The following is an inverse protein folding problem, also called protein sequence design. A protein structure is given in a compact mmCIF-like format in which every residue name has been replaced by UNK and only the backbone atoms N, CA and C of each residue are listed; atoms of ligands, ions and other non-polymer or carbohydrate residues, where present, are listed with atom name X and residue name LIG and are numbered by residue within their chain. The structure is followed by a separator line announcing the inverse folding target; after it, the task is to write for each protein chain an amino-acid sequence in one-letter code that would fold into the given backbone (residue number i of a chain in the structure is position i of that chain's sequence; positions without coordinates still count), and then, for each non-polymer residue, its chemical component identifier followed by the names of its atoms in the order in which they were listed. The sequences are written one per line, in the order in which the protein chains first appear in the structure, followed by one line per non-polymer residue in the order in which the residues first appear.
data_IF_775297406814
#
_entry.id   IF_775297406814
#
_cell.length_a   1.000
_cell.length_b   1.000
_cell.length_c   1.000
_cell.angle_alpha   90.00
_cell.angle_beta   90.00
_cell.angle_gamma   90.00
#
_symmetry.space_group_name_H-M   'P 1'
#
loop_
_entity.id
_entity.type
_entity.pdbx_description
1 polymer ?
#
# COMPACT_ATOMS: atom_id res chain seq x y z
N UNK A 1 49.37 53.49 43.34
CA UNK A 1 48.81 54.75 42.44
C UNK A 1 47.56 54.99 41.85
N UNK A 2 46.67 55.09 41.93
CA UNK A 2 45.18 55.30 41.65
C UNK A 2 43.74 54.25 41.53
N UNK A 3 43.72 54.47 43.23
CA UNK A 3 42.01 53.83 43.14
C UNK A 3 40.80 54.40 41.99
N UNK A 4 39.89 53.56 41.94
CA UNK A 4 39.06 52.58 42.88
C UNK A 4 37.53 52.49 42.06
N UNK A 5 37.11 51.79 42.07
CA UNK A 5 35.21 51.36 41.46
C UNK A 5 34.78 50.15 41.94
N UNK A 6 33.93 50.56 43.27
CA UNK A 6 33.21 49.72 43.37
C UNK A 6 31.44 49.38 42.86
N UNK A 7 31.35 48.20 42.40
CA UNK A 7 29.85 48.09 41.23
C UNK A 7 29.58 46.95 42.47
N UNK A 8 28.32 47.18 43.54
CA UNK A 8 27.67 46.18 43.92
C UNK A 8 26.48 45.96 43.02
N UNK A 9 25.89 44.71 42.75
CA UNK A 9 25.29 44.44 42.09
C UNK A 9 24.60 43.04 42.89
N UNK A 10 23.35 43.45 43.16
CA UNK A 10 21.96 42.48 43.82
C UNK A 10 22.01 41.30 42.92
N UNK A 11 21.81 40.22 43.83
CA UNK A 11 21.06 39.08 42.99
C UNK A 11 19.45 38.85 42.95
N UNK A 12 19.27 38.40 41.71
CA UNK A 12 18.05 38.51 41.72
C UNK A 12 17.93 37.03 40.64
N UNK A 13 17.13 36.43 42.06
CA UNK A 13 16.51 34.57 41.31
C UNK A 13 15.73 34.77 39.88
N UNK A 14 16.04 33.95 38.91
CA UNK A 14 15.00 33.93 38.13
C UNK A 14 14.06 32.46 38.65
N UNK A 15 12.64 32.71 38.71
CA UNK A 15 11.62 32.04 38.97
C UNK A 15 11.84 31.23 37.65
N UNK A 16 11.66 29.82 37.81
CA UNK A 16 11.26 29.31 36.48
C UNK A 16 9.60 29.05 36.17
N UNK A 17 9.66 30.05 35.12
CA UNK A 17 8.32 29.75 34.45
C UNK A 17 8.37 28.77 33.81
N UNK A 18 7.10 27.58 33.98
CA UNK A 18 6.94 26.54 32.85
C UNK A 18 6.84 27.14 31.30
N UNK A 19 7.20 26.59 30.03
CA UNK A 19 6.26 27.06 28.56
C UNK A 19 4.84 26.68 28.71
N UNK A 20 4.62 27.59 28.77
CA UNK A 20 2.92 27.18 27.59
C UNK A 20 3.34 26.98 26.44
N UNK A 21 2.36 26.04 26.04
CA UNK A 21 2.37 25.43 24.52
C UNK A 21 1.29 26.45 24.21
N UNK A 22 2.10 26.98 23.26
CA UNK A 22 1.03 27.92 22.01
C UNK A 22 0.61 27.62 20.95
N UNK A 23 -0.38 27.26 20.48
CA UNK A 23 -1.26 26.72 19.50
C UNK A 23 -0.73 27.72 18.20
N UNK A 24 0.02 27.92 16.94
CA UNK A 24 0.08 28.36 15.92
C UNK A 24 -1.14 28.34 15.29
N UNK A 25 -1.87 30.00 15.34
CA UNK A 25 -2.71 30.08 14.49
C UNK A 25 -2.01 30.57 13.13
N UNK A 26 -1.98 29.97 11.77
CA UNK A 26 -2.45 30.40 10.60
C UNK A 26 -3.26 31.71 10.54
N UNK A 27 -2.09 33.00 10.11
CA UNK A 27 -2.92 33.85 9.73
C UNK A 27 -1.99 34.31 8.49
N UNK A 28 -2.90 33.86 7.64
CA UNK A 28 -2.75 34.62 5.86
C UNK A 28 -2.86 36.24 6.21
N UNK A 29 -1.47 36.61 5.39
CA UNK A 29 -1.45 38.37 4.91
C UNK A 29 -0.48 38.34 3.94
N UNK A 30 -0.55 38.34 2.93
CA UNK A 30 0.36 39.31 1.95
C UNK A 30 1.71 40.38 2.09
N UNK A 31 2.55 39.88 1.09
CA UNK A 31 3.17 40.78 0.46
C UNK A 31 4.38 40.41 -0.73
N UNK A 32 5.05 39.94 -1.54
CA UNK A 32 4.98 41.22 -2.58
C UNK A 32 5.84 41.66 -2.51
N UNK A 33 7.04 41.54 -3.63
CA UNK A 33 7.85 42.45 -4.45
C UNK A 33 9.24 42.10 -3.66
N UNK A 34 10.58 42.20 -4.28
CA UNK A 34 10.89 42.19 -5.84
C UNK A 34 12.67 41.77 -5.87
N UNK A 35 12.98 41.56 -6.95
CA UNK A 35 14.40 41.27 -7.49
C UNK A 35 14.96 40.24 -8.04
N UNK A 36 14.37 39.73 -9.40
CA UNK A 36 15.54 39.38 -10.50
C UNK A 36 16.66 39.21 -10.58
N UNK A 37 16.83 37.97 -10.85
CA UNK A 37 18.11 37.49 -12.02
C UNK A 37 17.60 35.67 -12.31
N UNK A 38 17.25 35.46 -13.51
CA UNK A 38 17.30 35.71 -15.01
C UNK A 38 18.23 35.05 -15.76
N UNK A 39 17.99 33.57 -15.81
CA UNK A 39 18.12 32.58 -17.35
C UNK A 39 16.94 32.38 -17.70
N UNK A 40 16.61 32.16 -18.54
CA UNK A 40 15.53 31.47 -19.64
C UNK A 40 16.11 30.17 -20.35
N UNK A 41 15.38 28.84 -20.18
CA UNK A 41 15.83 27.96 -21.11
C UNK A 41 14.31 27.35 -21.09
N UNK A 42 13.82 27.41 -22.28
CA UNK A 42 12.71 26.79 -22.96
C UNK A 42 12.50 25.32 -22.79
N UNK A 43 11.22 24.47 -22.70
CA UNK A 43 10.80 23.53 -23.45
C UNK A 43 9.92 23.20 -22.40
N UNK A 44 8.45 22.58 -23.44
CA UNK A 44 7.41 22.81 -22.98
C UNK A 44 6.66 22.00 -22.23
N UNK A 45 5.13 22.24 -22.18
CA UNK A 45 3.97 21.93 -21.00
C UNK A 45 3.57 20.84 -21.73
N UNK A 46 3.87 19.93 -20.95
CA UNK A 46 3.49 18.54 -21.10
C UNK A 46 1.97 18.50 -20.73
N UNK A 47 1.23 18.37 -22.24
CA UNK A 47 -0.11 18.48 -21.36
C UNK A 47 -0.59 17.32 -21.01
N UNK A 48 -1.82 17.74 -20.18
CA UNK A 48 -2.34 16.58 -18.96
C UNK A 48 -3.22 15.81 -20.43
N UNK A 49 -2.87 14.77 -20.57
CA UNK A 49 -3.64 13.89 -21.08
C UNK A 49 -4.88 13.33 -19.96
N UNK A 50 -6.22 14.22 -20.32
CA UNK A 50 -7.39 13.75 -20.01
C UNK A 50 -7.42 12.11 -20.56
N UNK A 51 -7.06 11.12 -19.23
CA UNK A 51 -8.00 10.04 -19.82
C UNK A 51 -9.41 10.37 -19.79
N UNK A 52 -9.81 10.16 -21.12
CA UNK A 52 -11.26 9.90 -21.63
C UNK A 52 -11.18 8.22 -21.38
N UNK A 53 -11.81 8.40 -20.44
CA UNK A 53 -12.86 6.52 -20.21
C UNK A 53 -13.64 6.85 -21.26
N UNK A 54 -12.66 6.10 -22.27
CA UNK A 54 -13.39 5.32 -23.61
C UNK A 54 -14.59 4.30 -23.15
N UNK A 55 -14.91 4.87 -23.24
CA UNK A 55 -17.11 3.74 -23.30
C UNK A 55 -16.78 2.83 -25.04
N UNK A 56 -16.02 2.35 -24.71
CA UNK A 56 -16.22 1.77 -26.36
C UNK A 56 -15.92 0.27 -26.42
N UNK A 57 -15.77 -0.35 -25.09
CA UNK A 57 -16.19 -1.87 -25.06
C UNK A 57 -17.21 -2.06 -24.59
N UNK A 58 -18.62 -0.80 -23.87
CA UNK A 58 -19.84 -1.52 -23.72
C UNK A 58 -20.97 -1.44 -25.06
N UNK A 59 -20.29 -0.49 -26.30
CA UNK A 59 -20.84 -0.19 -27.27
C UNK A 59 -21.20 -1.50 -28.40
N UNK A 60 -19.80 -2.27 -27.73
CA UNK A 60 -19.75 -3.88 -28.84
C UNK A 60 -21.27 -4.67 -28.90
N UNK A 61 -21.82 -4.51 -27.29
CA UNK A 61 -22.71 -5.20 -26.81
C UNK A 61 -24.44 -4.86 -27.83
N UNK A 62 -24.49 -3.58 -27.88
CA UNK A 62 -25.31 -3.09 -28.89
C UNK A 62 -25.04 -3.49 -30.13
N UNK A 63 -24.42 -3.79 -30.90
CA UNK A 63 -24.06 -4.24 -32.12
C UNK A 63 -24.67 -5.64 -32.76
N UNK A 64 -24.47 -6.61 -31.98
CA UNK A 64 -24.90 -8.30 -32.02
C UNK A 64 -26.62 -8.37 -32.13
N UNK A 65 -27.59 -7.01 -31.32
CA UNK A 65 -28.98 -7.47 -31.60
C UNK A 65 -29.46 -6.67 -32.33
N UNK A 66 -28.77 -5.99 -32.96
CA UNK A 66 -29.17 -4.87 -34.46
C UNK A 66 -29.15 -5.23 -36.08
N UNK A 67 -28.66 -6.82 -36.43
CA UNK A 67 -28.56 -6.93 -37.67
C UNK A 67 -29.51 -8.59 -37.74
N UNK A 68 -30.81 -8.24 -36.97
CA UNK A 68 -31.90 -9.16 -38.11
C UNK A 68 -32.30 -8.39 -39.02
N UNK A 69 -31.84 -7.62 -39.79
CA UNK A 69 -32.93 -7.16 -41.15
C UNK A 69 -32.96 -8.11 -42.08
N UNK A 70 -33.62 -8.91 -41.93
CA UNK A 70 -34.75 -8.93 -43.14
C UNK A 70 -33.98 -9.90 -44.10
N UNK A 71 -32.64 -10.68 -44.21
CA UNK A 71 -32.82 -11.29 -44.97
C UNK A 71 -33.24 -12.80 -44.22
N UNK A 72 -34.17 -13.29 -44.63
CA UNK A 72 -34.96 -14.66 -43.61
C UNK A 72 -33.47 -15.50 -43.99
N UNK A 73 -32.96 -16.45 -42.76
CA UNK A 73 -32.13 -17.53 -42.98
C UNK A 73 -32.33 -18.24 -44.22
N UNK A 74 -31.33 -18.12 -45.51
CA UNK A 74 -31.41 -18.82 -46.80
C UNK A 74 -31.48 -20.02 -46.09
N UNK A 75 -32.82 -20.71 -46.55
CA UNK A 75 -33.55 -22.05 -46.13
C UNK A 75 -32.59 -22.82 -47.06
N UNK A 76 -31.08 -23.50 -46.72
CA UNK A 76 -30.88 -24.49 -47.24
C UNK A 76 -31.48 -25.94 -47.41
N UNK A 77 -32.35 -25.80 -46.54
CA UNK A 77 -33.17 -26.93 -46.30
C UNK A 77 -34.13 -27.29 -47.83
N UNK A 78 -35.15 -25.94 -48.09
CA UNK A 78 -35.54 -25.29 -49.53
C UNK A 78 -34.86 -25.54 -50.63
N UNK A 79 -33.32 -25.30 -50.11
CA UNK A 79 -32.57 -25.28 -51.65
C UNK A 79 -32.21 -26.75 -51.99
N UNK A 80 -32.14 -27.98 -50.82
CA UNK A 80 -31.95 -29.02 -51.02
C UNK A 80 -33.37 -29.41 -51.23
N UNK A 81 -34.32 -29.20 -50.99
CA UNK A 81 -35.66 -29.46 -51.58
C UNK A 81 -36.03 -29.59 -52.99
N UNK A 82 -35.26 -28.06 -53.36
CA UNK A 82 -36.11 -28.00 -55.05
C UNK A 82 -34.91 -28.52 -55.71
N UNK A 83 -33.11 -28.55 -55.17
CA UNK A 83 -32.45 -29.30 -56.01
C UNK A 83 -32.48 -30.98 -56.17
N UNK A 84 -33.72 -31.65 -55.25
CA UNK A 84 -33.92 -32.73 -55.05
C UNK A 84 -35.85 -33.18 -55.87
N UNK A 85 -36.12 -31.90 -56.34
CA UNK A 85 -37.13 -31.78 -57.35
C UNK A 85 -36.58 -31.88 -58.38
N UNK A 86 -35.15 -31.41 -58.60
CA UNK A 86 -34.72 -31.30 -59.90
C UNK A 86 -34.20 -32.97 -60.50
N UNK A 87 -33.82 -33.58 -59.67
CA UNK A 87 -33.54 -35.11 -59.69
C UNK A 87 -34.84 -35.50 -60.47
N UNK A 88 -36.03 -35.73 -60.27
CA UNK A 88 -37.11 -36.09 -60.40
C UNK A 88 -37.61 -35.86 -62.29
N UNK A 89 -36.46 -35.33 -62.64
CA UNK A 89 -37.37 -34.81 -64.00
C UNK A 89 -36.27 -35.59 -65.25
N UNK A 90 -37.16 -35.93 -66.15
CA UNK A 90 -36.33 -36.51 -66.81
C UNK A 90 -35.19 -36.34 -68.12
N UNK A 91 -34.54 -37.56 -68.43
CA UNK A 91 -33.24 -37.26 -68.84
C UNK A 91 -32.96 -36.23 -70.10
N UNK A 92 -34.42 -36.17 -70.90
CA UNK A 92 -34.05 -34.46 -72.24
C UNK A 92 -33.97 -33.39 -70.95
N UNK A 93 -35.13 -33.56 -70.42
CA UNK A 93 -34.61 -32.05 -69.19
C UNK A 93 -33.48 -31.64 -68.75
N UNK A 94 -32.52 -32.91 -68.25
CA UNK A 94 -31.01 -32.59 -67.61
C UNK A 94 -30.25 -32.04 -68.36
N UNK A 95 -30.11 -31.70 -69.70
CA UNK A 95 -29.36 -31.11 -70.86
C UNK A 95 -29.45 -29.09 -70.15
N UNK A 96 -30.86 -29.07 -70.13
CA UNK A 96 -31.60 -27.64 -69.98
C UNK A 96 -31.16 -27.72 -68.69
N UNK A 97 -30.96 -28.00 -67.74
CA UNK A 97 -31.17 -27.48 -66.39
C UNK A 97 -29.10 -27.31 -65.97
N UNK A 98 -28.15 -27.44 -67.31
CA UNK A 98 -27.07 -27.00 -66.49
C UNK A 98 -26.25 -25.73 -66.63
N UNK A 99 -27.27 -24.95 -67.03
CA UNK A 99 -26.81 -23.47 -66.89
C UNK A 99 -27.56 -23.27 -65.28
N UNK A 100 -28.82 -23.55 -65.26
CA UNK A 100 -28.72 -23.63 -63.61
C UNK A 100 -27.90 -23.99 -62.82
N UNK A 101 -27.43 -25.59 -62.74
CA UNK A 101 -26.64 -26.17 -62.18
C UNK A 101 -25.47 -25.18 -61.91
N UNK A 102 -24.87 -24.84 -63.10
CA UNK A 102 -23.60 -23.79 -62.89
C UNK A 102 -23.71 -22.61 -62.20
N UNK A 103 -25.16 -22.21 -62.25
CA UNK A 103 -25.31 -20.84 -61.78
C UNK A 103 -25.55 -21.40 -60.22
N UNK A 104 -26.14 -22.47 -59.72
CA UNK A 104 -25.81 -22.92 -58.37
C UNK A 104 -24.37 -22.90 -57.63
N UNK A 105 -23.64 -23.54 -58.25
CA UNK A 105 -21.92 -23.77 -58.46
C UNK A 105 -21.50 -22.05 -58.28
N UNK A 106 -21.56 -21.80 -58.68
CA UNK A 106 -21.35 -20.21 -58.90
C UNK A 106 -21.88 -19.46 -57.56
N UNK A 107 -22.90 -19.36 -57.32
CA UNK A 107 -23.71 -19.21 -56.20
C UNK A 107 -22.79 -19.19 -54.62
N UNK A 108 -22.97 -21.02 -54.97
CA UNK A 108 -22.04 -21.42 -53.57
C UNK A 108 -20.60 -20.98 -53.29
N UNK A 109 -20.15 -21.32 -54.69
CA UNK A 109 -18.39 -20.98 -54.78
C UNK A 109 -18.16 -19.18 -54.79
N UNK A 110 -19.23 -18.44 -54.86
CA UNK A 110 -18.18 -17.19 -54.72
C UNK A 110 -19.09 -16.19 -53.96
N UNK A 111 -20.14 -16.67 -53.56
CA UNK A 111 -21.18 -15.96 -52.82
C UNK A 111 -21.02 -16.59 -51.21
N UNK A 112 -21.60 -17.83 -51.55
CA UNK A 112 -21.63 -18.62 -49.57
C UNK A 112 -20.46 -19.04 -49.27
N UNK A 113 -19.63 -19.78 -49.54
CA UNK A 113 -18.62 -20.48 -49.12
C UNK A 113 -17.58 -18.80 -48.20
N UNK A 114 -17.69 -17.75 -49.39
CA UNK A 114 -16.57 -16.48 -48.94
C UNK A 114 -17.62 -15.86 -47.51
N UNK A 115 -18.40 -15.88 -47.44
CA UNK A 115 -19.53 -15.65 -46.39
C UNK A 115 -19.57 -16.33 -45.32
N UNK A 116 -19.40 -17.83 -45.42
CA UNK A 116 -19.30 -18.81 -44.15
C UNK A 116 -18.09 -18.13 -43.44
N UNK A 117 -16.63 -18.34 -44.30
CA UNK A 117 -15.55 -18.24 -43.84
C UNK A 117 -15.23 -16.77 -43.37
N UNK A 118 -16.08 -15.51 -43.82
CA UNK A 118 -16.16 -14.20 -42.87
C UNK A 118 -17.12 -14.88 -41.30
N UNK A 119 -18.01 -15.29 -41.62
CA UNK A 119 -18.35 -15.27 -40.37
C UNK A 119 -17.82 -16.52 -39.45
N UNK A 120 -16.97 -17.26 -39.96
CA UNK A 120 -16.00 -17.84 -39.14
C UNK A 120 -14.69 -16.62 -38.79
N UNK A 121 -14.04 -16.02 -39.22
CA UNK A 121 -12.93 -14.55 -38.65
C UNK A 121 -13.64 -14.11 -38.14
N UNK A 122 -15.05 -13.54 -38.05
CA UNK A 122 -16.06 -12.72 -37.43
C UNK A 122 -15.96 -13.37 -35.77
N UNK A 123 -16.53 -14.64 -35.67
CA UNK A 123 -16.56 -15.33 -34.74
C UNK A 123 -15.49 -15.53 -33.83
N UNK A 124 -14.23 -15.82 -34.61
CA UNK A 124 -12.62 -16.01 -33.92
C UNK A 124 -12.05 -14.50 -33.55
N UNK A 125 -12.64 -13.73 -34.28
CA UNK A 125 -12.23 -11.88 -33.95
C UNK A 125 -13.10 -11.93 -32.28
N UNK A 126 -13.90 -12.16 -32.22
CA UNK A 126 -14.66 -11.50 -30.90
C UNK A 126 -14.26 -12.48 -30.03
N UNK A 127 -13.73 -13.67 -29.84
CA UNK A 127 -13.08 -14.14 -28.57
C UNK A 127 -11.39 -13.43 -28.49
N UNK A 128 -10.99 -12.97 -29.76
CA UNK A 128 -9.55 -12.62 -29.47
C UNK A 128 -9.64 -11.13 -28.84
N UNK A 129 -10.48 -10.47 -29.27
CA UNK A 129 -10.75 -9.40 -28.47
C UNK A 129 -11.26 -9.38 -27.57
N UNK A 130 -12.09 -10.07 -26.77
CA UNK A 130 -12.83 -10.16 -25.55
C UNK A 130 -11.33 -10.45 -24.60
N UNK A 131 -10.20 -11.86 -25.00
CA UNK A 131 -8.95 -12.07 -24.23
C UNK A 131 -8.07 -11.27 -24.41
N UNK A 132 -7.77 -9.97 -25.55
CA UNK A 132 -7.21 -9.01 -24.88
C UNK A 132 -7.65 -7.75 -23.91
N UNK A 133 -9.05 -8.05 -23.62
CA UNK A 133 -9.39 -7.13 -22.69
C UNK A 133 -8.59 -7.71 -21.09
N UNK A 134 -8.39 -9.19 -20.69
CA UNK A 134 -7.33 -9.34 -19.70
C UNK A 134 -5.97 -8.98 -19.51
N UNK A 135 -5.36 -8.67 -20.87
CA UNK A 135 -4.09 -7.60 -21.04
C UNK A 135 -3.90 -6.53 -20.45
N UNK A 136 -5.26 -6.04 -20.73
CA UNK A 136 -5.61 -4.51 -20.05
C UNK A 136 -5.81 -4.21 -19.04
N UNK A 137 -6.18 -5.19 -18.00
CA UNK A 137 -6.08 -4.95 -16.52
C UNK A 137 -4.09 -4.94 -15.74
N UNK A 138 -4.43 -3.88 -14.94
CA UNK A 138 -2.82 -3.49 -14.21
C UNK A 138 -2.22 -4.96 -13.68
N UNK A 139 -1.19 -5.43 -13.67
CA UNK A 139 -0.61 -6.08 -12.61
C UNK A 139 -0.75 -6.00 -11.22
N UNK A 140 -0.91 -6.95 -10.18
CA UNK A 140 -0.97 -6.24 -8.70
C UNK A 140 0.45 -6.04 -8.23
N UNK A 141 0.54 -4.71 -7.34
CA UNK A 141 1.57 -4.62 -6.53
C UNK A 141 1.97 -5.43 -5.43
N UNK A 142 3.64 -5.45 -5.53
CA UNK A 142 4.77 -6.17 -4.95
C UNK A 142 4.43 -6.03 -3.17
N UNK A 143 3.99 -6.50 -2.55
CA UNK A 143 3.77 -6.15 -1.09
C UNK A 143 5.24 -6.29 -0.79
N UNK A 144 6.12 -7.01 -1.05
CA UNK A 144 7.49 -7.38 -0.35
C UNK A 144 8.49 -6.14 0.14
N UNK A 145 7.98 -4.44 -0.59
CA UNK A 145 8.70 -4.01 -0.59
C UNK A 145 8.61 -2.95 0.76
N UNK A 146 7.27 -2.89 1.33
CA UNK A 146 6.94 -2.41 2.54
C UNK A 146 7.44 -3.15 3.33
N UNK A 147 7.44 -4.66 3.24
CA UNK A 147 8.57 -5.37 4.42
C UNK A 147 9.44 -4.91 4.62
N UNK A 148 10.34 -4.64 3.52
CA UNK A 148 11.86 -4.16 3.65
C UNK A 148 12.10 -3.33 4.27
N UNK A 149 11.26 -1.74 4.02
CA UNK A 149 11.66 -0.75 4.39
C UNK A 149 11.05 -0.88 6.26
N UNK A 150 10.23 -1.42 6.45
CA UNK A 150 9.76 -1.62 7.53
C UNK A 150 10.93 -2.60 8.47
N UNK A 151 11.93 -2.85 8.28
CA UNK A 151 12.70 -3.77 8.71
C UNK A 151 13.88 -3.12 9.36
N UNK A 152 14.02 -2.25 7.78
CA UNK A 152 15.68 -1.50 8.05
C UNK A 152 14.67 0.01 9.27
N UNK A 153 13.82 0.27 8.83
CA UNK A 153 13.16 1.06 10.29
C UNK A 153 13.82 0.92 11.53
N UNK A 154 12.84 -0.44 11.64
CA UNK A 154 13.05 -1.33 13.22
C UNK A 154 14.79 -1.53 13.75
N UNK A 155 15.73 -1.96 12.46
CA UNK A 155 17.14 -1.78 13.16
C UNK A 155 17.60 -0.38 13.25
N UNK A 156 17.30 0.16 12.33
CA UNK A 156 17.39 1.56 12.86
C UNK A 156 17.11 2.91 13.87
N UNK A 157 16.28 1.72 14.32
CA UNK A 157 15.53 2.50 15.69
C UNK A 157 16.24 1.97 17.09
N UNK A 158 16.85 0.73 16.72
CA UNK A 158 17.23 -0.36 17.93
C UNK A 158 19.17 0.35 17.86
N UNK A 159 19.57 1.21 16.99
CA UNK A 159 20.70 1.51 17.04
C UNK A 159 20.51 3.14 17.47
N UNK A 160 19.79 3.88 16.98
CA UNK A 160 19.36 4.88 17.92
C UNK A 160 19.47 5.34 19.17
N UNK A 161 18.31 3.68 19.72
CA UNK A 161 18.21 3.57 21.14
C UNK A 161 19.29 3.05 21.87
N UNK A 162 20.83 2.90 21.69
CA UNK A 162 21.75 2.26 21.91
C UNK A 162 22.40 3.66 22.51
N UNK A 163 22.54 4.35 21.17
CA UNK A 163 22.94 5.31 20.80
C UNK A 163 22.56 6.90 22.02
N UNK A 164 21.50 6.45 21.94
CA UNK A 164 20.48 7.79 23.23
C UNK A 164 21.24 7.45 24.66
N UNK A 165 21.08 6.11 24.94
CA UNK A 165 22.03 5.60 26.37
C UNK A 165 23.00 6.32 26.55
N UNK A 166 23.98 5.65 25.98
CA UNK A 166 25.42 6.09 25.49
C UNK A 166 25.43 7.77 25.68
N UNK A 167 25.04 8.34 24.56
CA UNK A 167 25.03 9.58 24.78
C UNK A 167 24.34 10.17 26.30
N UNK A 168 23.63 9.82 26.94
CA UNK A 168 22.65 10.25 28.24
C UNK A 168 23.97 10.26 29.50
N UNK A 169 24.07 8.52 29.81
CA UNK A 169 25.14 8.32 30.36
C UNK A 169 26.94 9.10 30.25
N UNK A 170 27.02 9.40 28.91
CA UNK A 170 28.29 10.15 28.72
C UNK A 170 28.34 11.16 29.58
N UNK A 171 26.62 12.70 28.86
CA UNK A 171 26.33 13.59 29.60
C UNK A 171 26.04 14.04 31.05
N UNK A 172 25.75 12.76 31.47
CA UNK A 172 25.06 12.88 33.30
C UNK A 172 26.55 13.25 34.22
N UNK A 173 28.03 11.94 33.16
CA UNK A 173 29.27 11.82 33.93
C UNK A 173 29.82 13.19 33.64
N UNK A 174 29.34 13.60 32.63
CA UNK A 174 30.27 15.37 32.23
C UNK A 174 29.63 16.26 33.61
N UNK A 175 28.10 16.34 33.38
CA UNK A 175 27.78 16.91 34.68
C UNK A 175 27.93 16.86 36.15
N UNK A 176 28.54 15.57 36.42
CA UNK A 176 29.11 15.17 37.80
C UNK A 176 30.32 15.79 38.01
N UNK A 177 31.18 15.57 36.94
CA UNK A 177 32.97 16.01 36.74
C UNK A 177 32.46 17.60 36.63
N UNK A 178 31.75 18.63 35.98
CA UNK A 178 31.28 20.00 35.94
C UNK A 178 31.28 20.28 37.18
N UNK A 179 30.47 19.63 37.96
CA UNK A 179 30.20 19.89 39.73
C UNK A 179 31.63 19.90 40.43
N UNK A 180 32.73 18.56 40.22
CA UNK A 180 33.37 18.69 40.76
C UNK A 180 34.72 19.44 40.70
N UNK A 181 34.57 19.94 39.33
CA UNK A 181 35.40 21.21 39.23
C UNK A 181 34.99 21.92 39.89
N UNK A 182 34.30 22.72 39.77
CA UNK A 182 33.44 24.07 40.24
C UNK A 182 34.14 24.05 42.32
N UNK A 183 33.63 22.78 43.23
CA UNK A 183 34.11 22.88 43.99
C UNK A 183 35.56 22.57 44.33
N UNK A 184 36.47 21.89 43.23
CA UNK A 184 37.94 22.08 43.48
C UNK A 184 38.52 23.19 43.40
N UNK A 185 38.07 24.06 42.66
CA UNK A 185 38.32 25.15 42.30
C UNK A 185 37.85 26.35 42.99
N UNK A 186 36.89 26.25 43.63
CA UNK A 186 36.70 27.25 44.81
C UNK A 186 37.20 27.06 45.58
N UNK A 187 38.01 25.79 46.55
CA UNK A 187 38.36 25.17 47.88
C UNK A 187 39.84 25.57 47.23
N UNK A 188 40.46 26.14 46.01
CA UNK A 188 41.89 26.43 45.76
C UNK A 188 41.45 27.93 46.02
N UNK A 189 40.53 28.85 44.69
CA UNK A 189 40.05 30.39 45.40
C UNK A 189 40.17 30.91 47.43
N UNK A 190 39.75 29.36 48.39
CA UNK A 190 40.02 29.72 49.50
C UNK A 190 41.10 29.73 49.82
N UNK A 191 42.02 29.00 49.33
CA UNK A 191 43.34 29.12 49.54
C UNK A 191 44.55 29.64 49.39
N UNK A 192 44.08 30.35 47.79
CA UNK A 192 44.74 31.46 47.12
C UNK A 192 44.69 33.06 47.77
N UNK A 193 43.86 33.26 49.27
CA UNK A 193 43.88 34.08 50.29
C UNK A 193 44.86 34.27 50.45
N UNK A 194 45.50 35.52 51.05
CA UNK A 194 46.18 35.71 52.16
C UNK A 194 45.94 35.11 53.78
N UNK A 195 46.53 34.52 53.94
CA UNK A 195 46.36 33.99 55.31
C UNK A 195 46.13 34.76 56.17
N UNK A 196 45.06 35.59 56.98
CA UNK A 196 44.67 36.10 58.31
C UNK A 196 45.81 35.61 59.26
N UNK A 197 45.88 34.49 59.22
CA UNK A 197 46.71 33.79 61.45
C UNK A 197 48.30 33.51 60.19
N UNK A 198 48.82 34.38 59.16
CA UNK A 198 50.05 35.17 59.02
C UNK A 198 50.55 35.13 60.11
N UNK A 199 52.27 34.53 60.68
CA UNK A 199 52.50 35.49 61.89
C UNK A 199 53.46 36.40 61.62
N UNK A 200 52.81 37.15 62.73
CA UNK A 200 53.69 39.20 62.26
C UNK A 200 54.91 38.60 62.34
N UNK A 201 55.72 39.03 61.14
CA UNK A 201 57.02 39.48 61.20
C UNK A 201 57.22 40.45 61.89
N UNK A 202 57.00 40.70 63.06
CA UNK A 202 57.72 41.55 63.90
C UNK A 202 57.20 41.01 65.51
N UNK A 203 56.22 40.18 65.45
CA UNK A 203 55.96 39.47 67.26
C UNK A 203 56.28 38.14 67.01
N UNK A 204 57.65 37.90 68.17
CA UNK A 204 58.44 37.75 68.74
C UNK A 204 57.34 37.71 69.47
N UNK A 205 56.88 36.30 69.69
CA UNK A 205 56.03 35.47 70.54
C UNK A 205 56.57 34.95 72.05
N UNK A 206 56.01 35.46 73.68
CA UNK A 206 57.33 35.69 74.57
C UNK A 206 58.02 34.18 74.70
N UNK A 207 57.21 32.90 74.38
CA UNK A 207 57.56 31.86 74.08
C UNK A 207 59.18 31.43 72.87
N UNK A 208 59.70 32.37 72.29
CA UNK A 208 60.24 32.12 71.10
C UNK A 208 61.87 32.03 72.12
N UNK A 209 62.56 31.43 72.37
CA UNK A 209 64.12 31.82 73.14
C UNK A 209 64.75 32.23 72.21
N UNK A 210 64.58 32.19 70.65
CA UNK A 210 65.87 33.07 69.91
C UNK A 210 65.12 33.54 68.13
N UNK A 211 65.98 34.42 68.16
CA UNK A 211 65.53 34.74 66.17
C UNK A 211 65.24 33.65 65.06
N UNK A 212 66.51 32.68 65.72
CA UNK A 212 66.26 31.22 64.68
C UNK A 212 65.08 30.35 64.77
N UNK A 213 64.63 30.05 66.12
CA UNK A 213 63.43 29.76 66.28
C UNK A 213 62.06 30.61 65.77
N UNK A 214 62.22 32.01 65.46
CA UNK A 214 61.12 32.68 65.12
C UNK A 214 61.07 32.59 63.61
N UNK A 215 62.22 32.61 63.28
CA UNK A 215 62.56 32.61 61.65
C UNK A 215 61.93 31.13 60.85
N UNK A 216 62.64 30.06 61.40
CA UNK A 216 61.75 28.99 61.67
C UNK A 216 60.83 28.66 60.91
N UNK A 217 59.87 29.20 62.25
CA UNK A 217 58.78 29.12 62.64
C UNK A 217 57.89 29.54 61.52
N UNK A 218 58.07 30.97 61.06
CA UNK A 218 57.28 31.77 59.96
C UNK A 218 57.60 30.61 58.90
N UNK A 219 59.09 30.32 58.36
CA UNK A 219 59.63 29.74 57.06
C UNK A 219 58.51 28.51 57.10
N UNK A 220 58.34 27.70 58.05
CA UNK A 220 57.19 26.49 58.22
C UNK A 220 56.06 26.70 57.80
N UNK A 221 55.64 27.47 58.56
CA UNK A 221 54.33 28.25 58.26
C UNK A 221 53.57 28.06 56.79
N UNK A 222 54.83 29.33 55.92
CA UNK A 222 54.48 29.51 54.64
C UNK A 222 55.01 28.71 53.65
N UNK A 223 55.93 27.52 53.74
CA UNK A 223 55.81 26.49 53.24
C UNK A 223 54.71 25.46 53.34
N UNK A 224 54.02 25.48 54.41
CA UNK A 224 52.89 24.35 54.24
C UNK A 224 51.56 25.81 53.48
N UNK A 225 51.85 26.59 53.36
CA UNK A 225 50.16 27.49 52.72
C UNK A 225 50.68 27.24 51.51
N UNK A 226 52.10 27.30 51.18
CA UNK A 226 52.44 27.09 49.07
C UNK A 226 52.33 25.82 49.14
N UNK A 227 52.50 24.60 50.00
CA UNK A 227 52.37 22.91 49.29
C UNK A 227 50.45 23.37 49.28
N UNK A 228 49.82 23.29 50.51
CA UNK A 228 48.43 23.63 50.38
C UNK A 228 48.01 24.39 48.84
N UNK A 229 48.06 25.06 48.89
CA UNK A 229 48.43 26.09 47.39
C UNK A 229 48.48 25.27 46.30
N UNK A 230 49.89 24.55 45.94
CA UNK A 230 50.12 23.57 45.16
C UNK A 230 49.27 22.67 44.75
N UNK A 231 49.06 21.61 45.53
CA UNK A 231 47.76 20.98 45.82
C UNK A 231 46.43 21.04 45.38
N UNK A 232 46.23 22.15 45.91
CA UNK A 232 44.79 22.80 45.15
C UNK A 232 44.71 23.09 43.83
N UNK A 233 45.78 23.91 43.11
CA UNK A 233 45.89 23.91 42.06
C UNK A 233 45.85 22.88 41.29
N UNK A 234 46.95 22.23 41.65
CA UNK A 234 46.84 21.01 40.94
C UNK A 234 45.34 20.02 40.75
N UNK A 235 44.57 20.08 41.82
CA UNK A 235 43.30 19.84 41.89
C UNK A 235 42.37 20.39 40.92
N UNK A 236 42.19 21.75 41.09
CA UNK A 236 41.66 22.19 40.40
C UNK A 236 41.92 21.97 38.99
N UNK A 237 43.02 21.91 38.39
CA UNK A 237 43.82 21.97 37.01
C UNK A 237 42.58 20.50 36.68
N UNK A 238 43.49 19.39 37.15
CA UNK A 238 43.24 18.06 36.87
C UNK A 238 41.41 18.04 36.77
N UNK A 239 40.55 18.43 38.03
CA UNK A 239 39.22 18.32 37.42
C UNK A 239 39.07 19.49 36.37
N UNK A 240 39.13 20.70 36.27
CA UNK A 240 39.41 21.16 34.82
C UNK A 240 39.20 20.32 33.67
N UNK A 241 40.64 19.95 33.80
CA UNK A 241 40.66 19.16 32.33
C UNK A 241 39.78 17.75 31.96
N UNK A 242 39.78 17.14 33.24
CA UNK A 242 38.50 15.81 33.05
C UNK A 242 36.85 16.36 32.52
N UNK A 243 36.59 17.45 33.16
CA UNK A 243 35.23 17.86 32.92
C UNK A 243 35.48 18.58 31.49
N UNK A 244 36.38 19.11 30.92
CA UNK A 244 36.44 19.67 29.31
C UNK A 244 36.42 18.28 28.49
N UNK A 245 37.66 17.66 29.15
CA UNK A 245 37.46 16.04 28.16
C UNK A 245 36.43 15.76 28.15
N UNK A 246 35.40 15.40 29.32
CA UNK A 246 33.98 14.57 29.25
C UNK A 246 33.00 15.25 27.84
N UNK A 247 32.93 16.81 28.62
CA UNK A 247 31.94 18.02 27.97
C UNK A 247 32.46 18.02 26.43
N UNK A 248 33.38 17.51 26.20
CA UNK A 248 33.29 17.19 24.34
C UNK A 248 33.16 15.71 24.19
N UNK A 249 33.23 14.76 24.61
CA UNK A 249 32.69 13.34 24.64
C UNK A 249 31.15 13.26 24.79
N UNK A 250 30.97 13.92 25.43
CA UNK A 250 29.31 14.50 25.59
C UNK A 250 28.66 14.89 24.53
N UNK A 251 29.00 15.79 23.71
CA UNK A 251 28.95 16.85 22.81
C UNK A 251 28.48 15.83 21.44
N UNK A 252 29.82 15.44 21.15
CA UNK A 252 30.36 14.20 20.67
C UNK A 252 29.27 13.20 19.87
N UNK A 253 28.77 12.58 21.34
CA UNK A 253 27.94 11.50 21.37
C UNK A 253 26.27 11.80 20.77
N UNK A 254 26.38 12.81 22.20
CA UNK A 254 25.10 13.66 21.87
C UNK A 254 24.64 14.18 20.07
N UNK A 255 25.78 14.70 19.35
CA UNK A 255 25.58 15.09 18.10
C UNK A 255 25.02 13.40 17.03
N UNK A 256 26.04 12.58 17.59
CA UNK A 256 25.80 11.20 16.75
C UNK A 256 24.54 10.55 17.10
N UNK A 257 24.01 10.89 18.11
CA UNK A 257 22.27 10.42 18.34
C UNK A 257 21.84 11.25 17.63
N UNK A 258 21.75 12.25 17.56
CA UNK A 258 21.05 13.36 16.72
C UNK A 258 20.94 12.85 14.93
N UNK A 259 22.19 12.89 14.55
CA UNK A 259 22.70 12.16 13.31
C UNK A 259 21.94 11.42 12.47
N UNK A 260 21.95 10.04 14.04
CA UNK A 260 21.22 8.90 13.57
C UNK A 260 19.63 8.67 13.54
N UNK A 261 18.68 9.59 14.14
CA UNK A 261 17.55 9.78 14.44
C UNK A 261 17.09 10.32 13.27
N UNK A 262 18.03 11.62 12.69
CA UNK A 262 17.62 11.92 11.85
C UNK A 262 17.81 11.00 10.16
N UNK A 263 18.32 9.97 10.17
CA UNK A 263 18.65 9.03 9.48
C UNK A 263 17.25 8.42 9.63
N UNK A 264 16.94 7.78 10.84
CA UNK A 264 16.21 6.87 11.21
C UNK A 264 14.65 7.65 11.02
N UNK A 265 14.68 9.10 11.42
CA UNK A 265 13.35 9.60 10.51
C UNK A 265 13.06 9.93 8.95
N UNK A 266 14.23 10.02 8.09
CA UNK A 266 14.36 9.58 6.95
C UNK A 266 14.09 8.25 5.99
N UNK A 267 14.13 6.71 6.98
CA UNK A 267 13.95 6.00 6.73
C UNK A 267 11.91 5.91 6.50
N UNK A 268 11.93 6.44 7.54
CA UNK A 268 10.33 6.16 8.41
C UNK A 268 9.69 7.08 7.82
N UNK A 269 9.67 8.61 6.68
CA UNK A 269 9.27 8.67 5.76
C UNK A 269 9.31 7.79 4.57
N UNK A 270 10.20 7.00 4.08
CA UNK A 270 10.39 6.54 3.40
C UNK A 270 9.18 5.16 3.69
N UNK A 271 9.00 4.53 4.81
CA UNK A 271 8.02 3.64 4.98
C UNK A 271 6.59 3.99 4.95
N UNK A 272 6.41 4.85 5.64
CA UNK A 272 5.00 6.04 5.34
C UNK A 272 4.82 6.51 3.73
N UNK A 273 5.56 6.36 3.08
CA UNK A 273 5.27 6.91 1.42
C UNK A 273 5.32 5.54 1.02
N UNK A 274 5.71 4.22 1.38
CA UNK A 274 5.42 3.04 0.75
C UNK A 274 4.24 1.98 1.04
N UNK A 275 3.73 2.44 2.44
CA UNK A 275 2.64 2.37 3.17
C UNK A 275 1.23 2.92 2.76
N UNK A 276 1.52 4.58 2.30
CA UNK A 276 0.55 4.91 1.25
C UNK A 276 0.57 4.36 -0.24
N UNK A 277 1.53 4.29 -0.81
CA UNK A 277 1.55 3.71 -2.16
C UNK A 277 0.43 2.36 -2.19
N UNK A 278 0.87 1.86 -1.39
CA UNK A 278 0.37 -0.36 -0.90
C UNK A 278 -1.01 0.15 -0.97
N UNK A 279 -1.21 1.27 -0.13
CA UNK A 279 -2.89 1.74 0.36
C UNK A 279 -3.65 2.27 -1.40
N UNK A 280 -3.24 2.56 -1.77
CA UNK A 280 -3.33 3.49 -3.12
C UNK A 280 -3.56 2.09 -3.77
N UNK A 281 -2.49 1.47 -3.90
CA UNK A 281 -2.48 -0.19 -4.90
C UNK A 281 -3.60 -0.90 -4.80
N UNK A 282 -3.60 -0.93 -3.37
CA UNK A 282 -4.93 -1.75 -2.77
C UNK A 282 -6.48 -1.41 -3.22
N UNK A 283 -6.44 0.03 -3.13
CA UNK A 283 -7.66 0.38 -4.18
C UNK A 283 -7.60 0.36 -5.41
N UNK A 284 -6.09 0.20 -6.22
CA UNK A 284 -6.57 -0.05 -7.56
C UNK A 284 -6.46 -1.38 -7.77
N UNK A 285 -6.09 -2.39 -6.54
CA UNK A 285 -6.71 -3.81 -6.66
C UNK A 285 -8.46 -4.14 -6.45
N UNK A 286 -8.81 -3.27 -5.87
CA UNK A 286 -10.75 -3.00 -6.67
C UNK A 286 -10.50 -2.52 -7.85
N UNK A 287 -9.99 -1.59 -8.41
CA UNK A 287 -10.47 -1.30 -9.61
C UNK A 287 -10.11 -2.14 -10.81
N UNK A 288 -8.92 -3.45 -10.32
CA UNK A 288 -8.17 -4.56 -11.01
C UNK A 288 -9.20 -5.34 -11.16
N UNK A 289 -9.85 -5.65 -9.89
CA UNK A 289 -10.93 -6.49 -9.69
C UNK A 289 -12.13 -6.42 -10.50
N UNK A 290 -12.48 -5.11 -10.51
CA UNK A 290 -13.50 -4.91 -11.44
C UNK A 290 -13.35 -4.91 -12.71
N UNK A 291 -11.69 -4.66 -13.53
CA UNK A 291 -11.81 -5.00 -14.51
C UNK A 291 -11.78 -6.30 -15.16
N UNK A 292 -10.90 -7.18 -14.07
CA UNK A 292 -11.03 -8.63 -14.38
C UNK A 292 -12.45 -9.11 -14.45
N UNK A 293 -13.23 -9.04 -13.76
CA UNK A 293 -14.54 -9.07 -13.61
C UNK A 293 -15.40 -9.07 -14.97
N UNK A 294 -15.23 -7.37 -15.59
CA UNK A 294 -15.41 -6.72 -16.61
C UNK A 294 -15.02 -7.51 -18.08
N UNK A 295 -13.54 -7.81 -18.04
CA UNK A 295 -12.83 -8.73 -18.82
C UNK A 295 -13.48 -9.93 -19.58
N UNK A 296 -13.81 -10.98 -17.91
CA UNK A 296 -14.10 -12.14 -17.60
C UNK A 296 -15.86 -12.73 -18.44
N UNK A 297 -16.92 -11.42 -18.09
CA UNK A 297 -18.02 -11.58 -18.41
C UNK A 297 -18.32 -10.89 -19.54
N UNK A 298 -17.39 -10.05 -20.52
CA UNK A 298 -17.13 -9.63 -22.05
C UNK A 298 -16.60 -11.40 -22.60
N UNK A 299 -15.59 -11.83 -22.11
CA UNK A 299 -15.17 -13.24 -22.72
C UNK A 299 -16.05 -14.09 -22.78
N UNK A 300 -16.89 -14.48 -21.23
CA UNK A 300 -17.97 -15.57 -21.22
C UNK A 300 -19.42 -15.12 -22.65
N UNK A 301 -19.52 -13.76 -22.73
CA UNK A 301 -20.69 -13.16 -23.34
C UNK A 301 -19.54 -13.82 -24.85
N UNK A 302 -19.12 -13.16 -25.09
CA UNK A 302 -18.42 -13.36 -26.97
C UNK A 302 -18.35 -14.90 -27.03
N UNK A 303 -17.93 -15.70 -25.90
CA UNK A 303 -17.67 -17.22 -26.10
C UNK A 303 -19.19 -17.78 -26.55
N UNK A 304 -20.25 -17.25 -25.74
CA UNK A 304 -21.15 -17.78 -25.96
C UNK A 304 -21.78 -17.72 -27.44
N UNK A 305 -21.79 -16.61 -27.80
CA UNK A 305 -21.92 -15.75 -29.25
C UNK A 305 -21.63 -16.52 -30.04
N UNK A 306 -20.05 -16.88 -30.08
CA UNK A 306 -18.90 -17.60 -30.98
C UNK A 306 -19.42 -18.86 -31.02
N UNK A 307 -19.46 -19.43 -29.89
CA UNK A 307 -20.00 -20.94 -30.12
C UNK A 307 -21.19 -20.93 -31.23
N UNK A 308 -22.30 -20.32 -30.69
CA UNK A 308 -23.53 -20.20 -31.90
C UNK A 308 -23.39 -20.12 -32.99
N UNK A 309 -22.24 -19.07 -33.07
CA UNK A 309 -22.19 -18.69 -35.00
C UNK A 309 -21.56 -19.79 -34.85
N UNK A 310 -20.39 -20.48 -34.52
CA UNK A 310 -19.81 -21.94 -34.50
C UNK A 310 -20.78 -23.13 -35.47
N UNK A 311 -21.78 -23.37 -34.22
CA UNK A 311 -23.18 -23.92 -34.55
C UNK A 311 -23.57 -24.08 -35.98
N UNK A 312 -23.37 -22.81 -36.77
CA UNK A 312 -24.42 -22.26 -37.89
C UNK A 312 -23.72 -22.39 -38.69
N UNK A 313 -22.53 -21.92 -38.43
CA UNK A 313 -21.29 -22.00 -39.84
C UNK A 313 -21.14 -23.65 -40.29
N UNK A 314 -21.12 -24.21 -38.98
CA UNK A 314 -21.05 -25.25 -39.44
C UNK A 314 -22.21 -26.62 -39.95
N UNK A 315 -23.56 -26.23 -39.65
CA UNK A 315 -24.75 -26.73 -40.55
C UNK A 315 -25.08 -26.17 -41.42
N UNK A 316 -24.72 -24.94 -42.22
CA UNK A 316 -24.44 -24.16 -43.30
C UNK A 316 -23.65 -24.69 -44.35
N UNK A 317 -22.28 -24.70 -43.80
CA UNK A 317 -21.36 -25.85 -44.64
C UNK A 317 -21.41 -27.15 -45.00
N UNK A 318 -22.14 -27.71 -43.93
CA UNK A 318 -22.73 -29.56 -44.32
C UNK A 318 -23.63 -29.21 -45.19
N UNK A 319 -24.42 -28.39 -45.09
CA UNK A 319 -25.88 -28.04 -45.93
C UNK A 319 -25.43 -27.46 -47.33
N UNK A 320 -24.61 -26.95 -47.40
CA UNK A 320 -23.43 -26.89 -48.65
C UNK A 320 -22.95 -27.83 -49.52
N UNK A 321 -22.45 -28.47 -48.40
CA UNK A 321 -21.54 -29.83 -49.35
C UNK A 321 -22.41 -30.45 -49.77
N UNK A 322 -23.56 -30.59 -49.26
CA UNK A 322 -24.39 -31.88 -49.61
C UNK A 322 -24.98 -31.21 -50.99
N UNK A 323 -25.52 -30.08 -50.80
CA UNK A 323 -26.01 -29.68 -52.36
C UNK A 323 -24.95 -30.04 -53.13
N UNK A 324 -23.61 -29.18 -53.00
CA UNK A 324 -22.12 -29.85 -53.78
C UNK A 324 -22.49 -31.00 -54.60
N UNK A 325 -22.60 -31.87 -53.36
CA UNK A 325 -22.78 -33.42 -54.02
C UNK A 325 -23.82 -33.88 -54.98
N UNK A 326 -25.24 -33.08 -54.26
CA UNK A 326 -26.27 -33.42 -55.44
C UNK A 326 -25.84 -32.63 -56.79
N UNK A 327 -25.21 -31.95 -56.67
CA UNK A 327 -25.15 -31.06 -57.66
C UNK A 327 -24.28 -31.97 -59.09
N UNK A 328 -23.34 -32.30 -58.49
CA UNK A 328 -22.25 -33.30 -58.69
C UNK A 328 -22.83 -34.34 -59.43
N UNK A 329 -24.23 -35.51 -58.29
CA UNK A 329 -25.12 -36.72 -59.09
C UNK A 329 -25.74 -35.91 -59.94
N UNK A 330 -26.19 -34.96 -59.94
CA UNK A 330 -27.48 -34.71 -61.18
C UNK A 330 -26.69 -34.70 -62.41
N UNK A 331 -25.51 -34.49 -62.29
CA UNK A 331 -24.18 -34.20 -64.04
C UNK A 331 -23.93 -35.51 -64.09
N UNK A 332 -23.32 -35.59 -63.77
CA UNK A 332 -22.79 -37.65 -63.57
C UNK A 332 -23.22 -38.43 -64.02
N UNK A 333 -24.20 -38.63 -63.52
CA UNK A 333 -25.52 -39.92 -63.39
C UNK A 333 -26.55 -39.79 -64.41
N UNK A 334 -26.87 -40.39 -65.59
CA UNK A 334 -27.85 -40.42 -66.72
C UNK A 334 -28.35 -41.47 -66.31
N UNK A 335 -28.53 -42.70 -65.75
CA UNK A 335 -29.20 -43.77 -65.60
C UNK A 335 -30.36 -43.22 -64.14
N UNK A 336 -31.35 -43.78 -64.24
CA UNK A 336 -32.47 -43.30 -62.92
C UNK A 336 -31.90 -43.71 -61.70
N UNK A 337 -31.47 -45.17 -61.79
CA UNK A 337 -31.07 -46.30 -60.22
C UNK A 337 -29.59 -45.72 -60.11
N UNK A 338 -28.62 -45.32 -61.47
CA UNK A 338 -27.48 -44.55 -60.50
C UNK A 338 -27.58 -43.58 -59.69
N UNK A 339 -28.55 -42.74 -60.53
CA UNK A 339 -28.83 -40.77 -59.42
C UNK A 339 -29.67 -41.47 -58.19
N UNK A 340 -30.22 -42.63 -58.06
CA UNK A 340 -31.02 -42.73 -56.95
C UNK A 340 -29.76 -43.04 -55.95
N UNK A 341 -29.06 -43.85 -55.99
CA UNK A 341 -27.59 -44.53 -55.50
C UNK A 341 -27.02 -43.07 -54.97
N UNK A 342 -26.63 -42.31 -56.00
CA UNK A 342 -25.68 -41.49 -55.74
C UNK A 342 -26.10 -40.35 -54.75
N UNK A 343 -27.86 -39.45 -55.47
CA UNK A 343 -28.36 -39.11 -54.00
C UNK A 343 -28.73 -39.69 -52.58
N UNK A 344 -28.53 -40.99 -52.60
CA UNK A 344 -28.11 -41.80 -51.14
C UNK A 344 -27.25 -41.35 -50.19
N UNK A 345 -26.03 -41.51 -51.78
CA UNK A 345 -24.88 -41.30 -50.95
C UNK A 345 -24.37 -40.24 -50.66
N UNK A 346 -24.97 -38.77 -51.12
CA UNK A 346 -24.49 -37.87 -50.49
C UNK A 346 -25.60 -37.26 -49.49
N UNK A 347 -26.46 -38.00 -49.53
CA UNK A 347 -27.11 -37.62 -47.88
C UNK A 347 -26.35 -38.56 -46.51
N UNK A 348 -25.87 -39.40 -46.71
CA UNK A 348 -25.14 -40.62 -45.77
C UNK A 348 -23.74 -39.71 -45.79
N UNK A 349 -22.97 -38.95 -46.50
CA UNK A 349 -21.98 -39.14 -46.73
C UNK A 349 -21.93 -37.34 -45.45
N UNK A 350 -20.80 -37.87 -44.70
CA UNK A 350 -20.41 -37.20 -43.26
C UNK A 350 -19.37 -36.04 -44.33
N UNK A 351 -19.38 -34.86 -43.86
CA UNK A 351 -18.63 -34.43 -44.50
C UNK A 351 -17.39 -33.56 -43.05
N UNK A 352 -16.47 -33.32 -43.22
CA UNK A 352 -15.13 -32.88 -42.37
C UNK A 352 -15.59 -31.82 -41.43
N UNK A 353 -15.89 -31.08 -40.74
CA UNK A 353 -15.93 -29.80 -39.98
C UNK A 353 -14.85 -29.29 -39.06
N UNK A 354 -13.67 -30.20 -39.36
CA UNK A 354 -12.74 -29.79 -38.40
C UNK A 354 -11.81 -28.35 -38.50
N UNK A 355 -11.83 -27.77 -40.13
CA UNK A 355 -11.70 -26.08 -40.35
C UNK A 355 -12.40 -25.28 -39.92
N UNK A 356 -13.52 -26.11 -38.98
CA UNK A 356 -14.51 -24.65 -38.77
C UNK A 356 -14.93 -24.73 -37.36
N UNK A 357 -13.62 -25.58 -36.95
CA UNK A 357 -13.62 -25.45 -34.88
C UNK A 357 -12.79 -23.93 -34.91
N UNK A 358 -13.55 -23.18 -33.64
CA UNK A 358 -12.83 -22.05 -33.01
C UNK A 358 -11.85 -22.66 -31.94
N UNK A 359 -10.57 -21.66 -32.51
CA UNK A 359 -9.60 -21.64 -31.34
C UNK A 359 -9.68 -20.91 -30.57
N UNK A 360 -9.49 -21.82 -28.69
CA UNK A 360 -9.83 -21.19 -27.54
C UNK A 360 -9.01 -20.08 -26.64
N UNK A 361 -8.61 -18.90 -26.89
CA UNK A 361 -7.53 -18.38 -26.69
C UNK A 361 -7.51 -18.76 -24.88
N UNK A 362 -6.43 -19.71 -24.48
CA UNK A 362 -6.23 -19.87 -23.06
C UNK A 362 -5.52 -18.69 -22.19
N UNK A 363 -6.62 -18.40 -21.41
CA UNK A 363 -6.11 -16.80 -20.19
C UNK A 363 -6.02 -17.63 -19.52
N UNK A 364 -4.82 -17.59 -18.92
CA UNK A 364 -4.56 -17.79 -17.38
C UNK A 364 -5.19 -16.67 -16.55
N UNK A 365 -6.13 -16.48 -15.95
CA UNK A 365 -6.60 -15.51 -15.38
C UNK A 365 -5.40 -15.84 -14.36
N UNK A 366 -4.92 -14.55 -14.08
CA UNK A 366 -3.33 -14.66 -12.73
C UNK A 366 -4.62 -14.83 -11.72
N UNK A 367 -4.34 -16.11 -11.13
CA UNK A 367 -4.85 -16.49 -10.03
C UNK A 367 -5.30 -15.29 -9.10
N UNK A 368 -6.93 -14.62 -8.55
CA UNK A 368 -7.07 -13.34 -8.23
C UNK A 368 -6.14 -13.15 -6.51
N UNK A 369 -4.88 -12.22 -7.09
CA UNK A 369 -3.88 -12.10 -5.86
C UNK A 369 -4.04 -10.89 -5.32
N UNK A 370 -5.47 -10.04 -5.75
CA UNK A 370 -5.98 -9.73 -4.27
C UNK A 370 -6.19 -10.47 -2.99
N UNK A 371 -5.22 -11.57 -3.00
CA UNK A 371 -6.02 -12.24 -1.88
C UNK A 371 -6.02 -11.80 -0.56
N UNK A 372 -7.14 -11.32 -0.33
CA UNK A 372 -7.71 -10.66 0.75
C UNK A 372 -6.88 -9.93 1.83
N UNK A 373 -5.75 -9.30 1.58
CA UNK A 373 -5.01 -9.07 1.91
C UNK A 373 -5.16 -7.33 3.10
N UNK A 374 -6.04 -6.84 2.83
CA UNK A 374 -6.42 -5.86 4.10
C UNK A 374 -7.59 -7.12 4.56
N UNK A 375 -7.66 -7.65 5.94
CA UNK A 375 -8.92 -8.12 6.17
C UNK A 375 -9.95 -6.89 6.14
N UNK A 376 -11.07 -7.35 6.26
CA UNK A 376 -11.84 -6.54 6.29
C UNK A 376 -12.26 -5.88 7.24
N UNK A 377 -11.46 -6.61 8.39
CA UNK A 377 -11.19 -5.60 10.03
C UNK A 377 -10.29 -4.85 9.96
N UNK A 378 -9.50 -4.94 8.92
CA UNK A 378 -8.52 -3.40 9.35
C UNK A 378 -9.08 -2.29 8.71
N UNK A 379 -9.96 -2.24 7.53
CA UNK A 379 -10.30 -1.01 7.02
C UNK A 379 -11.95 -0.79 8.28
N UNK A 380 -12.55 -1.36 8.73
CA UNK A 380 -13.29 -1.43 9.38
C UNK A 380 -12.98 -1.16 11.24
N UNK A 381 -11.55 -1.28 11.32
CA UNK A 381 -10.93 -0.48 12.47
C UNK A 381 -10.32 0.53 12.69
N UNK A 382 -10.04 0.87 11.11
CA UNK A 382 -9.61 2.19 11.07
C UNK A 382 -10.81 3.47 10.96
N UNK A 383 -11.92 3.05 10.45
CA UNK A 383 -13.13 3.63 10.55
C UNK A 383 -13.58 3.98 11.64
N UNK A 384 -13.19 2.67 12.42
CA UNK A 384 -13.66 2.68 14.11
C UNK A 384 -13.00 4.09 14.84
N UNK A 385 -11.66 3.31 14.82
CA UNK A 385 -10.95 4.49 15.52
C UNK A 385 -11.22 5.60 15.58
N UNK A 386 -11.40 5.96 13.68
CA UNK A 386 -11.05 7.36 13.44
C UNK A 386 -12.89 8.42 13.87
N UNK A 387 -13.71 7.39 14.10
CA UNK A 387 -14.75 8.26 14.20
C UNK A 387 -15.02 7.71 15.64
N UNK A 388 -14.19 6.67 16.59
CA UNK A 388 -14.59 6.60 18.01
C UNK A 388 -13.72 7.67 18.81
N UNK A 389 -12.28 7.83 18.43
CA UNK A 389 -11.49 9.37 19.07
C UNK A 389 -11.99 10.34 18.57
N UNK A 390 -13.35 10.86 17.11
CA UNK A 390 -13.63 12.07 17.37
C UNK A 390 -14.76 12.21 18.23
N UNK A 391 -15.46 11.08 18.90
CA UNK A 391 -16.43 11.28 20.14
C UNK A 391 -15.76 12.29 20.84
N UNK A 392 -16.91 13.62 21.43
CA UNK A 392 -16.37 14.17 22.54
C UNK A 392 -16.35 13.28 23.87
N UNK A 393 -16.53 12.30 24.26
CA UNK A 393 -16.44 11.59 25.16
C UNK A 393 -15.46 10.67 24.82
N UNK A 394 -14.21 10.70 24.47
CA UNK A 394 -13.55 10.08 24.11
C UNK A 394 -11.90 11.28 23.77
N UNK A 395 -12.51 12.50 23.86
CA UNK A 395 -11.47 13.94 24.03
C UNK A 395 -10.44 13.43 25.38
N UNK A 396 -10.45 12.95 26.77
CA UNK A 396 -9.28 12.59 27.19
C UNK A 396 -8.65 11.26 26.86
N UNK A 397 -9.31 10.32 26.26
CA UNK A 397 -8.32 9.13 25.60
C UNK A 397 -7.43 9.72 24.27
N UNK A 398 -7.70 11.06 23.94
CA UNK A 398 -7.50 11.54 22.56
C UNK A 398 -6.32 12.08 22.91
N UNK A 399 -5.78 12.52 23.81
CA UNK A 399 -5.21 13.75 24.50
C UNK A 399 -4.15 12.53 25.32
N UNK A 400 -4.64 11.74 25.99
CA UNK A 400 -3.34 10.94 26.80
C UNK A 400 -2.63 9.99 25.23
N UNK A 401 -3.61 9.62 24.57
CA UNK A 401 -2.81 9.19 22.81
C UNK A 401 -1.64 10.06 22.59
N UNK A 402 -2.43 11.66 22.33
CA UNK A 402 -1.12 12.61 21.64
C UNK A 402 0.21 12.84 22.79
N UNK A 403 -0.58 12.74 24.16
CA UNK A 403 0.59 12.73 24.88
C UNK A 403 1.59 11.53 25.16
N UNK A 404 1.25 10.39 24.34
CA UNK A 404 1.89 9.25 24.61
C UNK A 404 1.84 8.54 25.60
N UNK A 405 0.96 8.76 26.84
CA UNK A 405 0.67 7.68 27.98
C UNK A 405 0.04 6.67 27.61
N UNK A 406 -0.75 6.49 26.56
CA UNK A 406 -1.06 5.09 26.12
C UNK A 406 -0.52 4.64 24.93
N UNK A 407 -0.21 3.52 24.31
CA UNK A 407 0.77 3.28 23.57
C UNK A 407 -0.41 3.01 22.07
N UNK A 408 0.00 4.14 20.90
CA UNK A 408 -0.75 3.87 19.80
C UNK A 408 -0.66 1.84 19.59
N UNK A 409 0.21 1.31 19.81
CA UNK A 409 -0.15 -0.22 19.39
C UNK A 409 -1.23 -1.14 20.09
N UNK A 410 -1.47 -0.41 21.84
CA UNK A 410 -2.62 -1.10 22.44
C UNK A 410 -3.70 -0.43 22.23
N UNK A 411 -3.89 0.56 21.72
CA UNK A 411 -5.16 0.85 21.18
C UNK A 411 -5.80 0.51 19.79
N UNK A 412 -4.81 -0.19 19.12
CA UNK A 412 -5.22 -0.85 17.81
C UNK A 412 -5.57 -2.06 17.91
N UNK A 413 -5.51 -2.41 19.40
CA UNK A 413 -5.51 -3.69 19.52
C UNK A 413 -6.95 -4.08 20.30
N UNK A 414 -7.28 -2.77 21.07
CA UNK A 414 -8.60 -2.59 22.24
C UNK A 414 -9.70 -3.32 21.68
N UNK A 415 -10.34 -3.92 22.54
CA UNK A 415 -11.88 -3.93 22.23
C UNK A 415 -12.70 -2.72 21.96
N UNK A 416 -14.15 -2.78 21.14
CA UNK A 416 -14.47 -1.44 20.87
C UNK A 416 -15.20 -1.26 21.90
N UNK A 417 -15.38 -1.64 23.13
CA UNK A 417 -16.06 -1.71 24.16
C UNK A 417 -14.95 -0.63 25.17
N UNK A 418 -13.83 -0.26 24.75
CA UNK A 418 -13.18 0.41 25.32
C UNK A 418 -13.45 1.80 25.11
N UNK A 419 -13.45 2.00 24.08
CA UNK A 419 -14.22 3.40 23.47
C UNK A 419 -15.64 4.23 23.47
N UNK A 420 -16.10 3.34 24.28
CA UNK A 420 -17.34 4.22 25.09
C UNK A 420 -17.43 4.45 26.58
N UNK A 421 -18.28 5.83 26.59
CA UNK A 421 -18.37 6.11 27.66
C UNK A 421 -18.54 5.09 29.33
N UNK A 422 -18.23 5.66 30.62
CA UNK A 422 -18.77 4.32 31.23
C UNK A 422 -20.27 4.07 31.45
N UNK A 423 -21.44 5.28 31.42
CA UNK A 423 -22.07 5.17 31.41
C UNK A 423 -22.91 4.12 30.30
N UNK A 424 -22.31 4.11 28.64
CA UNK A 424 -22.56 3.02 27.93
C UNK A 424 -21.94 2.21 27.69
N UNK A 425 -21.07 1.22 28.69
CA UNK A 425 -20.67 0.63 29.23
C UNK A 425 -21.10 -0.51 30.17
N UNK A 426 -21.55 0.51 30.85
CA UNK A 426 -22.26 0.06 31.92
C UNK A 426 -24.06 -0.41 31.28
N UNK A 427 -23.97 0.40 30.75
CA UNK A 427 -25.91 -0.09 29.60
C UNK A 427 -25.54 -1.23 29.19
N UNK A 428 -24.77 -1.20 28.49
CA UNK A 428 -24.08 -2.51 27.37
C UNK A 428 -24.54 -3.63 28.10
N UNK A 429 -23.34 -3.76 29.35
CA UNK A 429 -23.42 -4.60 30.15
C UNK A 429 -24.68 -5.25 30.68
N UNK A 430 -25.45 -3.98 31.03
CA UNK A 430 -26.74 -4.34 31.54
C UNK A 430 -27.84 -5.43 30.66
N UNK A 431 -27.48 -4.95 29.11
CA UNK A 431 -28.18 -5.36 28.29
C UNK A 431 -28.06 -6.79 27.63
N UNK A 432 -26.67 -6.68 27.73
CA UNK A 432 -26.21 -8.20 27.98
C UNK A 432 -26.16 -9.20 28.63
N UNK A 433 -26.34 -8.62 30.20
CA UNK A 433 -26.83 -9.08 31.54
C UNK A 433 -28.70 -10.28 31.16
N UNK A 434 -29.27 -8.74 30.84
CA UNK A 434 -30.81 -8.66 30.30
C UNK A 434 -31.52 -9.83 29.56
N UNK A 435 -30.22 -10.18 27.82
CA UNK A 435 -30.22 -10.99 26.99
C UNK A 435 -29.77 -12.40 27.63
N UNK A 436 -28.92 -12.42 28.07
CA UNK A 436 -28.68 -13.43 29.08
C UNK A 436 -29.21 -14.45 29.75
N UNK A 437 -29.80 -13.31 30.57
CA UNK A 437 -31.28 -14.08 31.46
C UNK A 437 -32.51 -14.34 30.73
N UNK A 438 -32.64 -13.39 29.97
CA UNK A 438 -34.13 -14.00 28.41
C UNK A 438 -33.61 -15.73 28.05
N UNK A 439 -32.46 -15.50 27.60
CA UNK A 439 -32.17 -16.77 27.15
C UNK A 439 -32.28 -18.02 27.98
N UNK A 440 -31.60 -17.80 29.31
CA UNK A 440 -31.92 -18.81 30.47
C UNK A 440 -33.22 -19.09 30.86
N UNK A 441 -33.71 -18.17 31.20
CA UNK A 441 -35.38 -17.92 31.30
C UNK A 441 -36.24 -18.61 29.81
N UNK A 442 -36.23 -18.95 29.04
CA UNK A 442 -36.87 -18.77 27.64
C UNK A 442 -36.97 -20.26 27.12
N UNK A 443 -34.80 -20.77 27.62
CA UNK A 443 -34.86 -22.05 27.67
C UNK A 443 -35.78 -23.22 27.97
N UNK A 444 -36.80 -23.49 27.13
CA UNK A 444 -37.32 -25.04 27.39
C UNK A 444 -36.74 -26.03 27.94
N UNK A 445 -36.93 -26.65 29.29
CA UNK A 445 -36.30 -27.86 29.60
C UNK A 445 -36.56 -28.57 27.83
N UNK A 446 -34.96 -29.26 27.66
CA UNK A 446 -35.16 -29.76 26.13
C UNK A 446 -35.43 -31.08 26.41
N UNK A 447 -36.74 -31.45 26.11
CA UNK A 447 -37.49 -32.70 26.58
C UNK A 447 -36.67 -33.70 25.27
N UNK A 448 -36.15 -34.40 26.17
CA UNK A 448 -35.29 -35.79 25.46
C UNK A 448 -36.67 -36.44 25.21
N UNK A 449 -38.01 -36.54 24.48
CA UNK A 449 -38.37 -37.11 24.18
C UNK A 449 -38.15 -38.13 22.87
N UNK A 450 -37.88 -38.96 22.92
CA UNK A 450 -36.64 -40.29 22.14
C UNK A 450 -36.58 -40.70 22.64
N UNK A 451 -37.28 -42.07 23.01
CA UNK A 451 -37.64 -43.67 23.62
C UNK A 451 -36.47 -44.06 22.99
N UNK A 452 -35.10 -44.51 23.70
CA UNK A 452 -34.22 -45.71 22.57
C UNK A 452 -35.17 -46.74 22.92
N UNK A 453 -35.35 -47.45 21.94
CA UNK A 453 -35.83 -48.80 21.00
C UNK A 453 -34.78 -49.56 22.25
N UNK A 454 -35.75 -50.64 23.12
CA UNK A 454 -34.42 -51.98 23.62
C UNK A 454 -34.29 -52.47 22.66
N UNK A 455 -32.91 -53.06 22.70
CA UNK A 455 -31.83 -53.70 22.01
C UNK A 455 -32.19 -54.99 23.16
#
# INVERSE_FOLDING_TARGET
MWLTGHGVSHRVSPEAIPPRVGCLRFSMKQSALLGLLGIALLLPCATARKLGSTSSALQASGLARGHEGARGPLDLDALEVSVLRLTNSSESSRSYLKPMIDSIRTMLEKELMPDISRQYSLAQKMLDDAAKGFAACKEPWNATQVGEVREQHQNCRKEESSLVVDANDTCDDAQVLAEVKVQKCEKMKGVDAYPPEAPAVCDKDSSDVSYEVHARRVRNFYMQKVHEWVMAEEECTNATQKATARSKTCKVRNDGWKDKRQSCNAIQRMLDMEACDAWTEYYHCSQNNSCLLEATNAFVDANGTATAMQRSIVLQWRAMKRIECLLDALENNRQADDLSNAITECRNKVHSTTSWALTYPYYKAAAWACADAAPRGYRQKVRFLATSLKRPENSQLLRRLLEGEVPCREVVLWPEEEFLGEAQKKQRLKDREDALAEILLKAKPFELCGALPAL
#
